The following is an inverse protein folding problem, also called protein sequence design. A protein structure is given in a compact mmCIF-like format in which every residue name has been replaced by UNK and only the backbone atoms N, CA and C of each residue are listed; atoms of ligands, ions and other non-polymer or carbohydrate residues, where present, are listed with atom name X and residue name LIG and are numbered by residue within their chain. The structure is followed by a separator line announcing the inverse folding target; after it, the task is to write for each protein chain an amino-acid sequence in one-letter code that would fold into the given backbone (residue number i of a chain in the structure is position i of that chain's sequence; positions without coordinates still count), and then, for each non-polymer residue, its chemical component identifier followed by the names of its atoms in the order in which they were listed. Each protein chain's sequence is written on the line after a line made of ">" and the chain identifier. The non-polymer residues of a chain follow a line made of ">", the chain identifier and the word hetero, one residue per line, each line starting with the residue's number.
data_IF_618294252623
#
_entry.id   IF_618294252623
#
_cell.length_a   1.000
_cell.length_b   1.000
_cell.length_c   1.000
_cell.angle_alpha   90.00
_cell.angle_beta   90.00
_cell.angle_gamma   90.00
#
_symmetry.space_group_name_H-M   'P 1'
#
loop_
_entity.id
_entity.type
_entity.pdbx_description
1 polymer ?
#
# COMPACT_ATOMS: atom_id res chain seq x y z
N UNK A 1 14.75 -19.02 -19.78
CA UNK A 1 13.52 -18.27 -20.53
C UNK A 1 12.94 -19.20 -19.87
N UNK A 2 12.08 -19.96 -20.05
CA UNK A 2 10.51 -20.89 -19.41
C UNK A 2 10.57 -20.72 -17.67
N UNK A 3 11.98 -21.09 -17.00
CA UNK A 3 12.14 -20.59 -15.72
C UNK A 3 11.28 -19.48 -15.07
N UNK A 4 12.03 -18.36 -15.85
CA UNK A 4 11.74 -16.81 -15.52
C UNK A 4 10.26 -16.71 -15.63
N UNK A 5 9.49 -17.43 -16.37
CA UNK A 5 7.70 -16.81 -16.90
C UNK A 5 7.53 -18.00 -16.23
N UNK A 6 8.08 -18.83 -15.64
CA UNK A 6 7.30 -19.48 -14.94
C UNK A 6 6.82 -18.94 -13.16
N UNK A 7 8.05 -18.82 -12.66
CA UNK A 7 8.15 -17.86 -11.49
C UNK A 7 7.26 -16.46 -11.87
N UNK A 8 7.29 -15.72 -12.59
CA UNK A 8 6.53 -14.53 -12.78
C UNK A 8 5.06 -15.15 -12.91
N UNK A 9 4.62 -16.06 -13.52
CA UNK A 9 2.88 -16.65 -13.09
C UNK A 9 2.68 -16.55 -11.26
N UNK A 10 3.70 -17.00 -10.80
CA UNK A 10 3.49 -17.42 -9.31
C UNK A 10 3.73 -15.91 -8.57
N UNK A 11 3.93 -14.79 -8.71
CA UNK A 11 4.11 -13.46 -8.14
C UNK A 11 2.35 -13.20 -7.97
N UNK A 12 1.12 -12.84 -8.60
CA UNK A 12 0.07 -13.06 -8.35
C UNK A 12 -0.23 -13.56 -7.51
N UNK A 13 -0.77 -14.83 -7.06
CA UNK A 13 -0.63 -15.80 -6.27
C UNK A 13 -0.09 -15.47 -4.72
N UNK A 14 1.67 -15.62 -5.02
CA UNK A 14 2.52 -15.07 -3.95
C UNK A 14 1.81 -14.00 -3.19
N UNK A 15 1.56 -12.67 -3.84
CA UNK A 15 1.02 -11.27 -3.25
C UNK A 15 -0.22 -11.23 -2.68
N UNK A 16 -0.79 -12.14 -2.69
CA UNK A 16 -2.28 -12.40 -2.28
C UNK A 16 -2.40 -13.34 -1.25
N UNK A 17 -1.34 -14.33 -1.32
CA UNK A 17 -1.26 -14.94 -0.29
C UNK A 17 -0.29 -14.03 0.71
N UNK A 18 0.24 -13.18 0.72
CA UNK A 18 1.30 -12.16 1.51
C UNK A 18 0.30 -11.33 2.41
N UNK A 19 -0.97 -10.95 1.50
CA UNK A 19 -1.81 -10.36 1.90
C UNK A 19 -2.41 -10.79 3.11
N UNK A 20 -2.93 -11.55 2.69
CA UNK A 20 -3.54 -13.06 3.49
C UNK A 20 -3.03 -12.88 4.63
N UNK A 21 -1.37 -13.38 4.89
CA UNK A 21 -0.57 -13.49 6.05
C UNK A 21 -0.29 -12.29 6.91
N UNK A 22 -0.70 -11.16 6.05
CA UNK A 22 -0.31 -9.68 7.05
C UNK A 22 -1.72 -9.11 7.29
N UNK A 23 -2.71 -9.71 6.63
CA UNK A 23 -4.28 -9.09 7.65
C UNK A 23 -4.85 -10.25 8.60
N UNK A 24 -4.87 -9.11 9.64
CA UNK A 24 -5.87 -10.12 10.53
C UNK A 24 -7.02 -9.07 10.26
N UNK A 25 -8.02 -9.15 10.15
CA UNK A 25 -9.38 -8.66 9.66
C UNK A 25 -10.51 -8.57 11.07
N UNK A 26 -9.98 -9.03 12.12
CA UNK A 26 -10.23 -8.78 13.27
C UNK A 26 -9.77 -7.56 13.68
N UNK A 27 -8.75 -7.26 14.05
CA UNK A 27 -8.33 -5.51 13.85
C UNK A 27 -8.95 -5.26 12.83
N UNK A 28 -8.90 -5.54 11.94
CA UNK A 28 -9.80 -4.18 10.70
C UNK A 28 -11.08 -4.01 11.78
N UNK A 29 -12.01 -4.53 11.79
CA UNK A 29 -13.23 -4.38 11.86
C UNK A 29 -13.37 -3.76 13.68
N UNK A 30 -12.35 -3.48 14.43
CA UNK A 30 -12.31 -3.41 15.60
C UNK A 30 -12.92 -2.24 15.85
N UNK A 31 -13.03 -1.68 17.42
CA UNK A 31 -13.29 -0.25 18.24
C UNK A 31 -13.12 0.70 17.51
N UNK A 32 -11.71 0.58 17.09
CA UNK A 32 -11.29 2.31 16.19
C UNK A 32 -11.14 2.36 14.81
N UNK A 33 -12.61 1.63 14.41
CA UNK A 33 -13.10 1.18 13.19
C UNK A 33 -12.89 2.42 12.13
N UNK A 34 -14.04 3.81 12.84
CA UNK A 34 -14.05 5.17 12.30
C UNK A 34 -12.67 6.04 12.65
N UNK A 35 -11.97 5.92 13.44
CA UNK A 35 -10.83 6.50 13.84
C UNK A 35 -9.43 6.22 12.47
N UNK A 36 -9.34 4.83 12.48
CA UNK A 36 -8.34 4.28 11.44
C UNK A 36 -9.00 5.16 9.99
N UNK A 37 -10.48 4.91 9.90
CA UNK A 37 -11.10 5.25 8.49
C UNK A 37 -10.57 7.01 8.08
N UNK A 38 -11.26 7.95 9.40
CA UNK A 38 -10.58 8.97 8.85
C UNK A 38 -9.12 9.05 8.97
N UNK A 39 -8.21 8.63 9.72
CA UNK A 39 -6.36 8.73 9.19
C UNK A 39 -6.52 8.09 8.08
N UNK A 40 -7.05 7.03 7.46
CA UNK A 40 -6.37 6.32 6.33
C UNK A 40 -7.13 7.32 5.32
N UNK A 41 -8.48 8.36 5.09
CA UNK A 41 -8.56 9.16 4.14
C UNK A 41 -8.12 9.95 4.23
N UNK A 42 -7.62 10.78 4.80
CA UNK A 42 -6.09 11.58 5.33
C UNK A 42 -5.02 11.01 4.59
N UNK A 43 -4.27 10.03 5.18
CA UNK A 43 -3.38 9.91 4.28
C UNK A 43 -3.62 9.36 2.68
N UNK A 44 -4.77 8.69 2.62
CA UNK A 44 -4.61 8.10 0.94
C UNK A 44 -5.06 9.59 -0.13
N UNK A 45 -5.87 10.27 0.72
CA UNK A 45 -6.08 11.70 0.11
C UNK A 45 -4.63 12.81 -0.40
N UNK A 46 -3.62 12.81 0.82
CA UNK A 46 -2.08 13.61 0.89
C UNK A 46 -1.31 12.63 -0.13
N UNK A 47 -1.74 11.20 -0.01
CA UNK A 47 -0.65 10.51 -0.93
C UNK A 47 -1.10 10.54 -2.36
N UNK A 48 -2.18 10.83 -2.37
CA UNK A 48 -2.52 10.59 -4.26
C UNK A 48 -2.01 12.24 -4.77
N UNK A 49 -2.76 13.11 -3.43
CA UNK A 49 -1.93 14.82 -3.60
C UNK A 49 -0.77 14.92 -4.60
N UNK A 50 0.26 14.05 -3.43
CA UNK A 50 1.26 14.31 -3.60
C UNK A 50 1.86 13.62 -4.52
N UNK A 51 1.17 12.35 -4.64
CA UNK A 51 1.99 12.02 -6.36
C UNK A 51 1.42 12.34 -7.54
N UNK A 52 0.12 13.02 -7.94
CA UNK A 52 0.29 14.18 -8.73
C UNK A 52 0.61 15.10 -8.49
N UNK A 53 1.29 15.91 -7.41
CA UNK A 53 1.83 16.86 -7.60
C UNK A 53 3.55 16.52 -8.46
N UNK A 54 3.75 15.54 -7.70
CA UNK A 54 5.14 14.88 -8.28
C UNK A 54 5.19 14.71 -9.61
N UNK A 55 3.68 13.92 -10.20
CA UNK A 55 3.85 13.14 -11.58
C UNK A 55 4.16 14.68 -12.37
N UNK A 56 3.37 16.05 -11.66
CA UNK A 56 3.30 16.94 -12.84
C UNK A 56 4.25 18.19 -13.09
N UNK A 57 4.85 18.06 -11.74
CA UNK A 57 6.07 19.20 -11.43
C UNK A 57 7.19 19.02 -11.62
N UNK A 58 7.61 17.31 -11.18
CA UNK A 58 9.14 17.25 -10.92
C UNK A 58 9.39 16.56 -12.47
N UNK A 59 10.96 17.19 -12.64
CA UNK A 59 11.40 17.01 -14.22
C UNK A 59 11.85 15.24 -13.72
N UNK A 60 11.26 14.57 -13.71
CA UNK A 60 12.27 13.07 -13.67
C UNK A 60 12.02 12.53 -14.36
N UNK A 61 12.82 10.86 -14.81
CA UNK A 61 12.09 10.35 -15.78
C UNK A 61 11.27 9.43 -15.61
N UNK A 62 10.55 9.12 -16.94
CA UNK A 62 9.02 8.29 -16.61
C UNK A 62 8.82 7.65 -15.63
N UNK A 63 10.44 6.60 -15.42
CA UNK A 63 10.08 5.29 -14.89
C UNK A 63 10.24 5.98 -13.13
N UNK A 64 11.55 6.59 -12.92
CA UNK A 64 11.46 7.04 -11.53
C UNK A 64 10.19 8.31 -10.97
N UNK A 65 9.59 8.10 -11.72
CA UNK A 65 8.06 9.04 -11.62
C UNK A 65 7.10 8.16 -11.28
N UNK A 66 6.97 7.02 -11.93
CA UNK A 66 6.76 5.88 -11.78
C UNK A 66 6.83 5.28 -9.99
N UNK A 67 7.77 5.22 -10.01
CA UNK A 67 8.74 4.20 -8.87
C UNK A 67 8.40 5.42 -7.27
N UNK A 68 8.52 6.16 -7.94
CA UNK A 68 8.07 8.00 -6.31
C UNK A 68 6.57 8.08 -6.29
N UNK A 69 5.61 7.50 -7.45
CA UNK A 69 4.47 7.47 -7.01
C UNK A 69 3.76 6.16 -6.33
N UNK A 70 4.31 5.26 -6.58
CA UNK A 70 4.36 3.73 -6.17
C UNK A 70 4.79 4.05 -4.50
N UNK A 71 5.84 4.59 -3.68
CA UNK A 71 6.16 5.11 -2.90
C UNK A 71 5.25 6.13 -1.69
N UNK A 72 4.59 6.95 -2.56
CA UNK A 72 4.11 7.57 -1.77
C UNK A 72 2.25 6.95 -1.20
N UNK A 73 1.96 6.03 -2.18
CA UNK A 73 1.28 5.00 -1.93
C UNK A 73 1.10 3.84 -1.56
N UNK A 74 2.59 3.54 -0.88
CA UNK A 74 2.79 2.40 0.13
C UNK A 74 2.01 2.43 1.47
N UNK A 75 1.36 1.08 1.71
CA UNK A 75 1.11 0.64 3.34
C UNK A 75 1.85 1.29 4.68
N UNK A 76 1.06 1.35 5.51
CA UNK A 76 1.87 1.64 7.04
C UNK A 76 3.13 0.77 7.45
N UNK A 77 4.05 1.06 7.84
CA UNK A 77 5.43 0.31 8.39
C UNK A 77 4.58 -0.56 9.25
N UNK A 78 4.17 -2.07 9.63
CA UNK A 78 4.26 -2.69 10.73
C UNK A 78 4.93 -2.17 11.88
N UNK A 79 6.44 -1.24 11.50
CA UNK A 79 6.64 -0.52 13.25
C UNK A 79 6.04 0.09 14.16
N UNK A 80 4.73 0.45 13.75
CA UNK A 80 3.68 1.29 14.05
C UNK A 80 3.15 0.54 15.42
N UNK A 81 3.30 -0.28 15.34
CA UNK A 81 2.63 -1.86 16.18
C UNK A 81 3.90 -1.58 17.50
N UNK A 82 5.30 -1.86 17.43
CA UNK A 82 6.00 -1.54 18.41
C UNK A 82 6.21 -0.46 18.62
N UNK A 83 6.10 1.24 17.95
CA UNK A 83 5.99 2.20 18.55
C UNK A 83 5.04 2.79 19.85
N UNK A 84 3.73 1.81 19.22
CA UNK A 84 2.30 1.95 20.12
C UNK A 84 2.56 1.26 21.56
N UNK A 85 3.11 0.43 21.46
CA UNK A 85 3.73 -0.07 22.33
C UNK A 85 4.30 0.87 23.79
N UNK A 86 5.62 1.32 22.66
CA UNK A 86 6.46 2.09 23.98
C UNK A 86 5.97 3.29 23.71
N UNK A 87 5.01 4.11 23.17
CA UNK A 87 4.67 5.25 23.66
C UNK A 87 3.45 5.27 24.32
N UNK A 88 2.44 4.05 24.73
CA UNK A 88 1.75 3.55 25.54
C UNK A 88 0.41 3.86 25.03
N UNK A 89 0.24 3.63 23.75
CA UNK A 89 -0.69 3.56 22.94
C UNK A 89 -1.38 2.14 22.52
N UNK A 90 -2.59 2.13 22.33
CA UNK A 90 -3.57 0.93 22.47
C UNK A 90 -3.27 0.27 21.23
N UNK A 91 -2.52 -1.15 21.42
CA UNK A 91 -1.34 -2.14 20.10
C UNK A 91 -2.60 -2.47 19.09
N UNK A 92 -4.37 -2.52 19.76
CA UNK A 92 -5.07 -3.09 18.83
C UNK A 92 -5.55 -1.37 17.70
N UNK A 93 -5.50 -0.37 18.20
CA UNK A 93 -5.16 1.12 17.45
C UNK A 93 -4.44 0.82 16.29
N UNK A 94 -2.67 0.49 16.66
CA UNK A 94 -1.68 0.29 15.63
C UNK A 94 -1.81 -0.07 14.74
N UNK A 95 -2.51 -1.83 15.12
CA UNK A 95 -2.54 -2.84 14.28
C UNK A 95 -4.10 -2.54 13.38
N UNK A 96 -4.67 -1.89 13.58
CA UNK A 96 -6.27 -1.76 12.73
C UNK A 96 -5.59 -1.06 11.42
N UNK A 97 -4.74 0.54 12.14
CA UNK A 97 -4.37 1.03 10.88
C UNK A 97 -3.07 0.41 10.06
N UNK A 98 -2.97 -0.17 10.82
CA UNK A 98 -1.35 -0.91 9.58
C UNK A 98 -1.90 -1.98 8.37
N UNK A 99 -3.15 -2.90 8.98
CA UNK A 99 -3.95 -3.96 8.49
C UNK A 99 -4.73 -3.23 7.44
N UNK A 100 -5.21 -1.72 7.86
CA UNK A 100 -6.35 -0.90 6.70
C UNK A 100 -5.61 -0.20 5.72
N UNK A 101 -4.49 0.12 6.33
CA UNK A 101 -3.29 0.77 5.27
C UNK A 101 -2.76 -0.15 4.48
N UNK A 102 -2.60 -1.67 4.33
CA UNK A 102 -2.04 -2.89 3.62
C UNK A 102 -3.10 -3.13 2.58
N UNK A 103 -4.54 -2.95 2.77
CA UNK A 103 -5.59 -3.21 2.26
C UNK A 103 -6.14 -2.31 0.83
N UNK A 104 -5.62 -1.07 1.79
CA UNK A 104 -6.34 0.11 1.51
C UNK A 104 -5.36 0.50 0.09
N UNK A 105 -3.77 0.24 0.49
CA UNK A 105 -2.37 0.41 -0.29
C UNK A 105 -2.46 -0.54 -1.72
N UNK A 106 -2.35 -1.58 -1.26
CA UNK A 106 -3.06 -3.01 -2.34
C UNK A 106 -3.78 -2.09 -3.55
N UNK A 107 -4.90 -1.99 -3.24
CA UNK A 107 -6.21 -2.07 -4.05
C UNK A 107 -5.70 -1.11 -4.75
N UNK A 108 -5.51 0.26 -4.47
CA UNK A 108 -4.33 1.54 -4.95
C UNK A 108 -3.26 1.23 -5.84
N UNK A 109 -2.74 0.84 -5.48
CA UNK A 109 -1.52 0.10 -6.57
C UNK A 109 -2.03 -0.77 -7.40
N UNK A 110 -2.55 -1.58 -7.11
CA UNK A 110 -3.13 -2.49 -8.49
C UNK A 110 -4.09 -1.78 -9.26
N UNK A 111 -4.80 -1.06 -8.65
CA UNK A 111 -5.72 0.26 -9.95
C UNK A 111 -5.19 1.04 -10.40
N UNK A 112 -3.36 1.67 -10.10
CA UNK A 112 -2.86 2.17 -10.69
C UNK A 112 -2.07 1.73 -11.44
N UNK A 113 -1.71 0.52 -11.87
CA UNK A 113 -0.43 -0.83 -12.19
C UNK A 113 -1.81 -0.68 -13.48
N UNK A 114 -2.74 -1.21 -13.54
CA UNK A 114 -4.33 -1.26 -14.34
C UNK A 114 -4.45 0.19 -14.88
N UNK A 115 -4.48 0.89 -14.73
CA UNK A 115 -4.56 2.37 -14.91
C UNK A 115 -4.05 2.81 -15.90
N UNK A 116 -2.57 2.66 -15.55
CA UNK A 116 -1.66 3.26 -16.27
C UNK A 116 -1.02 2.13 -17.43
N UNK A 117 -1.45 1.00 -17.46
CA UNK A 117 -1.63 -0.13 -18.71
C UNK A 117 0.22 -0.29 -18.46
N UNK A 118 1.01 -0.78 -17.15
CA UNK A 118 2.51 -0.73 -17.38
C UNK A 118 3.12 -2.01 -17.86
N UNK A 119 2.11 -2.98 -18.20
CA UNK A 119 2.76 -3.84 -19.13
C UNK A 119 2.47 -3.63 -20.51
N UNK A 120 1.81 -2.82 -20.41
CA UNK A 120 2.36 -2.57 -22.06
C UNK A 120 3.54 -1.81 -22.50
N UNK A 121 3.88 -1.14 -21.46
CA UNK A 121 5.34 -0.70 -21.30
C UNK A 121 6.99 -2.21 -21.29
N UNK A 122 6.17 -3.02 -20.96
CA UNK A 122 7.01 -4.03 -20.54
C UNK A 122 7.15 -5.56 -21.44
N UNK A 123 6.34 -5.45 -22.38
CA UNK A 123 6.74 -5.99 -24.27
C UNK A 123 7.19 -4.83 -25.25
#
# INVERSE_FOLDING_TARGET
>A
DAFLTRVGSCTGPLVLLLLGQFLDLQLLFGEYRWFVAKVLAVRVTLGVAIAVLTFTFLPLNEMVRGITVMLFLTPASNILIRYSILFGYPPALAGSLVNASTVASFFLLWGILTLFDVEAIAE
#
